data_IF_229787724240
#
_entry.id   IF_229787724240
#
_cell.length_a   1.000
_cell.length_b   1.000
_cell.length_c   1.000
_cell.angle_alpha   90.00
_cell.angle_beta   90.00
_cell.angle_gamma   90.00
#
_symmetry.space_group_name_H-M   'P 1'
#
loop_
_entity.id
_entity.type
_entity.pdbx_description
1 polymer ?
#
# COMPACT_ATOMS: atom_id res chain seq x y z
N UNK A 1 -32.48 -20.83 27.07
CA UNK A 1 -32.17 -19.81 26.28
C UNK A 1 -32.45 -18.42 26.18
N UNK A 2 -31.50 -17.37 26.50
CA UNK A 2 -32.09 -15.96 26.60
C UNK A 2 -32.05 -15.57 25.03
N UNK A 3 -33.54 -15.11 24.85
CA UNK A 3 -33.38 -14.56 23.23
C UNK A 3 -32.35 -13.61 23.19
N UNK A 4 -32.05 -13.39 21.79
CA UNK A 4 -31.10 -12.80 21.10
C UNK A 4 -31.69 -11.29 20.83
N UNK A 5 -31.72 -9.72 21.42
CA UNK A 5 -32.52 -9.00 20.76
C UNK A 5 -31.69 -8.90 19.48
N UNK A 6 -32.25 -8.60 18.14
CA UNK A 6 -31.39 -8.34 17.05
C UNK A 6 -31.97 -6.92 16.71
N UNK A 7 -31.24 -5.63 16.20
CA UNK A 7 -31.74 -4.53 15.95
C UNK A 7 -31.02 -4.17 14.80
N UNK A 8 -31.69 -4.17 13.58
CA UNK A 8 -31.36 -3.82 12.06
C UNK A 8 -31.09 -2.24 12.40
N UNK A 9 -30.16 -1.44 11.78
CA UNK A 9 -29.86 -0.29 11.87
C UNK A 9 -30.17 -0.19 9.67
N UNK A 10 -30.96 0.99 9.82
CA UNK A 10 -30.59 1.43 8.46
C UNK A 10 -29.78 2.26 8.03
N UNK A 11 -28.90 1.09 7.47
CA UNK A 11 -27.65 2.50 7.36
C UNK A 11 -26.52 1.53 6.19
N UNK A 12 -26.63 2.39 5.37
CA UNK A 12 -26.18 1.76 3.96
C UNK A 12 -24.74 2.27 3.54
N UNK A 13 -23.73 1.40 3.49
CA UNK A 13 -22.05 2.17 3.01
C UNK A 13 -22.23 1.75 1.23
N UNK A 14 -21.93 3.08 0.31
CA UNK A 14 -21.97 3.06 -0.73
C UNK A 14 -20.57 3.23 -1.35
N UNK A 15 -20.41 2.82 -2.78
CA UNK A 15 -18.83 3.37 -2.87
C UNK A 15 -19.15 4.66 -3.71
N UNK A 16 -18.39 5.06 -3.40
CA UNK A 16 -17.78 7.01 -3.90
C UNK A 16 -16.77 6.78 -5.46
N UNK A 17 -16.92 6.78 -6.31
CA UNK A 17 -16.18 7.15 -7.55
C UNK A 17 -15.15 7.86 -7.68
N UNK A 18 -15.72 9.37 -6.73
CA UNK A 18 -14.29 10.77 -6.88
C UNK A 18 -13.60 10.31 -5.76
N UNK A 19 -13.76 9.10 -5.07
CA UNK A 19 -12.55 9.16 -4.28
C UNK A 19 -11.27 8.19 -5.21
N UNK A 20 -10.43 9.33 -5.49
CA UNK A 20 -9.58 8.60 -6.33
C UNK A 20 -8.12 8.80 -5.84
N UNK A 21 -7.34 8.18 -6.64
CA UNK A 21 -5.66 8.39 -6.24
C UNK A 21 -5.02 8.64 -7.63
N UNK A 22 -4.19 9.29 -7.45
CA UNK A 22 -2.92 9.51 -8.51
C UNK A 22 -1.43 8.51 -8.57
N UNK A 23 -1.31 8.18 -9.62
CA UNK A 23 -0.69 6.67 -9.92
C UNK A 23 0.28 7.04 -11.12
N UNK A 24 1.27 6.56 -11.28
CA UNK A 24 2.31 6.53 -12.23
C UNK A 24 1.15 6.05 -14.06
N UNK A 25 1.29 6.78 -14.62
CA UNK A 25 0.51 6.63 -16.00
C UNK A 25 1.42 6.61 -17.22
N UNK A 26 2.61 5.43 -17.46
CA UNK A 26 3.63 5.44 -18.17
C UNK A 26 3.60 4.40 -18.96
N UNK A 27 3.58 5.02 -20.27
CA UNK A 27 3.32 3.91 -21.80
C UNK A 27 4.62 2.87 -21.48
N UNK A 28 4.68 1.65 -22.04
CA UNK A 28 5.11 0.79 -22.17
C UNK A 28 6.63 1.16 -23.22
N UNK A 29 6.33 1.86 -24.22
CA UNK A 29 6.53 2.12 -25.52
C UNK A 29 7.52 3.40 -25.00
N UNK A 30 8.79 2.52 -25.22
CA UNK A 30 9.94 3.88 -24.92
C UNK A 30 9.80 5.20 -25.81
N UNK A 31 9.23 5.08 -27.22
CA UNK A 31 8.81 5.90 -28.41
C UNK A 31 7.78 6.55 -28.03
N UNK A 32 7.36 6.35 -27.44
CA UNK A 32 6.33 6.69 -27.27
C UNK A 32 6.05 7.98 -25.78
N UNK A 33 7.02 7.48 -24.66
CA UNK A 33 7.57 8.19 -23.34
C UNK A 33 8.26 9.61 -24.20
N UNK A 34 9.65 9.38 -25.03
CA UNK A 34 10.42 10.04 -25.41
C UNK A 34 9.51 11.21 -26.32
N UNK A 35 8.44 10.71 -27.11
CA UNK A 35 7.66 11.50 -28.05
C UNK A 35 7.24 13.03 -26.82
N UNK A 36 6.13 12.01 -26.12
CA UNK A 36 5.44 13.10 -24.79
C UNK A 36 6.58 14.11 -24.40
N UNK A 37 7.92 13.60 -23.55
CA UNK A 37 8.63 14.83 -23.37
C UNK A 37 9.22 15.68 -24.04
N UNK A 38 9.56 15.22 -25.57
CA UNK A 38 9.58 15.98 -26.85
C UNK A 38 8.61 17.34 -26.53
N UNK A 39 7.38 16.89 -26.92
CA UNK A 39 6.04 17.97 -26.76
C UNK A 39 6.51 19.01 -25.43
N UNK A 40 6.27 18.41 -24.14
CA UNK A 40 6.63 19.28 -23.02
C UNK A 40 7.87 19.81 -22.99
N UNK A 41 8.58 19.42 -23.54
CA UNK A 41 10.34 20.15 -24.13
C UNK A 41 10.13 20.93 -25.25
N UNK A 42 9.02 21.04 -26.31
CA UNK A 42 8.95 22.55 -27.08
C UNK A 42 8.21 23.61 -26.88
N UNK A 43 7.05 23.20 -25.63
CA UNK A 43 6.43 24.51 -24.88
C UNK A 43 7.50 25.32 -24.43
N UNK A 44 7.11 26.64 -24.41
CA UNK A 44 7.95 27.99 -23.27
C UNK A 44 7.46 27.97 -22.19
N UNK A 45 8.40 28.40 -21.32
CA UNK A 45 8.07 28.53 -19.48
C UNK A 45 6.55 29.27 -19.61
N UNK A 46 6.49 30.14 -20.39
CA UNK A 46 4.87 30.61 -20.07
C UNK A 46 3.83 29.73 -20.18
N UNK A 47 4.14 28.85 -21.02
CA UNK A 47 3.47 27.70 -21.61
C UNK A 47 3.19 26.71 -20.47
N UNK A 48 4.33 26.07 -20.19
CA UNK A 48 4.20 25.49 -18.68
C UNK A 48 3.94 25.96 -18.07
N UNK A 49 3.64 27.25 -17.48
CA UNK A 49 3.38 27.83 -16.14
C UNK A 49 1.80 27.50 -16.64
N UNK A 50 0.90 27.88 -17.64
CA UNK A 50 -0.04 28.17 -17.62
C UNK A 50 -0.93 26.67 -18.06
N UNK A 51 -0.19 25.74 -18.70
CA UNK A 51 -0.52 24.27 -18.21
C UNK A 51 -0.70 23.66 -17.37
N UNK A 52 0.35 24.32 -16.14
CA UNK A 52 0.57 23.84 -14.97
C UNK A 52 -0.44 23.64 -13.97
N UNK A 53 -0.44 25.25 -13.87
CA UNK A 53 -1.49 26.23 -13.43
C UNK A 53 -3.27 25.20 -13.34
N UNK A 54 -3.46 25.18 -15.09
CA UNK A 54 -4.74 24.59 -15.70
C UNK A 54 -5.02 22.66 -15.21
N UNK A 55 -3.59 21.98 -14.57
CA UNK A 55 -3.79 20.82 -14.26
C UNK A 55 -4.27 21.30 -13.01
N UNK A 56 -3.46 22.11 -11.88
CA UNK A 56 -3.48 22.15 -10.71
C UNK A 56 -4.82 22.72 -10.23
N UNK A 57 -5.60 23.35 -11.03
CA UNK A 57 -7.28 23.51 -10.71
C UNK A 57 -8.53 22.66 -10.89
N UNK A 58 -7.90 22.21 -11.95
CA UNK A 58 -8.70 20.74 -12.28
C UNK A 58 -8.67 19.15 -11.33
N UNK A 59 -7.63 19.75 -10.24
CA UNK A 59 -7.28 18.58 -9.29
C UNK A 59 -7.31 19.22 -7.82
N UNK A 60 -6.90 19.91 -7.93
CA UNK A 60 -6.93 20.78 -6.27
C UNK A 60 -8.43 20.66 -5.29
N UNK A 61 -9.50 20.65 -6.01
CA UNK A 61 -10.69 19.68 -4.93
C UNK A 61 -10.32 18.60 -4.88
N UNK A 62 -9.50 17.24 -5.30
CA UNK A 62 -9.67 15.87 -5.18
C UNK A 62 -8.44 15.44 -4.61
N UNK A 63 -6.93 16.15 -4.38
CA UNK A 63 -6.08 15.62 -3.99
C UNK A 63 -5.60 16.83 -3.09
N UNK A 64 -4.58 16.32 -1.94
CA UNK A 64 -4.01 17.12 -0.74
C UNK A 64 -2.54 17.70 -1.10
N UNK A 65 -1.73 16.90 -1.48
CA UNK A 65 -0.75 17.11 -1.86
C UNK A 65 0.02 16.64 -3.50
N UNK A 66 -0.75 17.03 -4.53
CA UNK A 66 -0.21 16.92 -5.64
C UNK A 66 0.47 17.16 -6.24
N UNK A 67 1.59 18.37 -6.16
CA UNK A 67 2.90 18.44 -6.45
C UNK A 67 4.17 17.88 -6.36
N UNK A 68 3.87 17.14 -5.11
CA UNK A 68 4.84 16.43 -4.46
C UNK A 68 4.93 14.57 -5.46
N UNK A 69 3.16 14.42 -5.63
CA UNK A 69 3.11 13.36 -6.44
C UNK A 69 3.56 13.55 -7.92
N UNK A 70 3.43 14.43 -8.45
CA UNK A 70 3.83 14.69 -10.00
C UNK A 70 5.45 15.09 -9.98
N UNK A 71 6.06 15.30 -9.04
CA UNK A 71 7.51 15.68 -9.01
C UNK A 71 8.24 13.99 -8.93
N UNK A 72 7.51 13.58 -7.77
CA UNK A 72 7.78 11.82 -8.17
C UNK A 72 7.42 10.96 -9.75
N UNK A 73 6.92 11.54 -10.01
CA UNK A 73 6.34 10.80 -11.13
C UNK A 73 7.29 11.18 -12.63
N UNK A 74 7.78 12.63 -12.18
CA UNK A 74 9.01 13.13 -13.17
C UNK A 74 9.90 12.05 -12.82
N UNK A 75 10.30 11.76 -11.55
CA UNK A 75 11.53 10.85 -11.15
C UNK A 75 11.68 9.78 -12.06
N UNK A 76 10.47 9.30 -11.88
CA UNK A 76 10.87 7.77 -12.73
C UNK A 76 11.13 8.03 -14.38
N UNK A 77 10.80 9.05 -14.76
CA UNK A 77 10.63 9.25 -16.57
C UNK A 77 12.12 10.35 -16.71
N UNK A 78 12.60 10.58 -15.46
CA UNK A 78 13.95 11.97 -15.87
C UNK A 78 14.80 10.89 -16.60
N UNK A 79 15.39 9.89 -16.94
CA UNK A 79 15.80 9.08 -17.76
C UNK A 79 16.03 9.17 -18.86
N UNK A 80 15.01 9.58 -19.85
CA UNK A 80 14.52 9.56 -20.84
C UNK A 80 14.07 11.20 -21.09
N UNK A 81 14.40 11.86 -20.79
CA UNK A 81 14.18 13.01 -20.90
C UNK A 81 15.92 13.47 -21.73
N UNK A 82 16.08 13.63 -22.91
CA UNK A 82 17.06 13.85 -23.91
C UNK A 82 17.68 15.92 -24.05
N UNK A 83 17.86 16.28 -22.79
CA UNK A 83 18.17 17.77 -23.56
C UNK A 83 19.56 17.79 -22.27
N UNK A 84 20.31 18.31 -22.46
CA UNK A 84 20.97 19.26 -21.67
C UNK A 84 20.93 20.74 -20.82
N UNK A 85 19.67 20.75 -21.25
CA UNK A 85 19.29 22.17 -20.71
C UNK A 85 18.99 21.58 -19.15
N UNK A 86 18.93 22.13 -18.02
CA UNK A 86 18.10 22.58 -16.89
C UNK A 86 16.89 22.36 -16.77
N UNK A 87 15.72 21.60 -16.76
CA UNK A 87 14.89 22.08 -16.62
C UNK A 87 14.17 22.47 -15.41
N UNK A 88 13.20 23.82 -15.61
CA UNK A 88 12.53 24.46 -14.46
C UNK A 88 11.92 23.61 -13.63
N UNK A 89 11.41 23.82 -12.40
CA UNK A 89 10.71 22.84 -11.36
C UNK A 89 9.10 22.87 -11.88
N UNK A 90 8.97 23.97 -12.52
CA UNK A 90 6.96 24.14 -13.54
C UNK A 90 7.45 22.78 -14.07
N UNK A 91 8.65 22.77 -15.07
CA UNK A 91 8.44 21.52 -16.32
C UNK A 91 8.62 20.68 -15.94
N UNK A 92 9.04 20.67 -14.81
CA UNK A 92 9.39 18.87 -14.28
C UNK A 92 8.20 18.60 -13.84
N UNK A 93 7.29 19.16 -12.81
CA UNK A 93 5.98 18.63 -12.33
C UNK A 93 5.08 18.81 -13.68
N UNK A 94 5.03 19.82 -15.00
CA UNK A 94 4.08 19.11 -16.29
C UNK A 94 4.80 18.08 -16.53
N UNK A 95 6.17 17.60 -16.76
CA UNK A 95 6.23 15.69 -17.27
C UNK A 95 5.58 15.50 -16.47
N UNK A 96 6.11 15.52 -14.83
CA UNK A 96 5.78 14.16 -14.29
C UNK A 96 3.97 14.52 -14.44
N UNK A 97 3.18 14.96 -14.79
CA UNK A 97 1.19 15.45 -14.29
C UNK A 97 1.26 14.42 -15.92
N UNK A 98 1.94 14.71 -16.83
CA UNK A 98 1.89 13.61 -18.26
C UNK A 98 1.90 12.43 -18.27
N UNK A 99 2.65 11.80 -17.00
CA UNK A 99 2.58 10.85 -16.71
C UNK A 99 1.57 9.86 -15.32
N UNK A 100 0.89 10.74 -15.50
CA UNK A 100 0.22 10.72 -14.12
C UNK A 100 -1.30 10.29 -14.38
N UNK A 101 -1.98 9.55 -13.62
CA UNK A 101 -3.55 8.95 -13.92
C UNK A 101 -3.85 8.98 -13.10
N UNK A 102 -5.55 9.62 -12.69
CA UNK A 102 -6.25 9.37 -11.71
C UNK A 102 -6.82 7.48 -11.77
N UNK A 103 -7.15 7.18 -10.78
CA UNK A 103 -7.58 5.40 -10.60
C UNK A 103 -8.35 5.56 -9.15
N UNK A 104 -10.29 5.32 -9.63
CA UNK A 104 -11.00 5.52 -8.78
C UNK A 104 -11.17 4.47 -7.80
N UNK A 105 -10.70 4.46 -6.70
CA UNK A 105 -10.31 3.19 -5.71
C UNK A 105 -11.86 2.54 -5.43
N UNK A 106 -13.27 2.72 -5.47
CA UNK A 106 -14.08 2.44 -5.09
C UNK A 106 -15.33 2.29 -6.43
N UNK A 107 -14.80 2.05 -7.22
CA UNK A 107 -15.59 2.36 -8.77
C UNK A 107 -16.20 1.25 -8.86
N UNK A 108 -15.98 0.04 -8.20
CA UNK A 108 -16.65 -1.20 -8.75
C UNK A 108 -17.69 -1.46 -7.29
N UNK A 109 -16.94 -1.69 -6.43
CA UNK A 109 -17.68 -1.65 -4.65
C UNK A 109 -16.89 -2.10 -3.83
N UNK A 110 -17.73 -1.43 -2.70
CA UNK A 110 -17.66 -1.90 -1.03
C UNK A 110 -18.02 -3.03 -0.07
N UNK A 111 -17.50 -3.89 0.16
CA UNK A 111 -18.00 -4.70 0.66
C UNK A 111 -16.73 -5.36 1.63
N UNK A 112 -17.07 -6.59 2.52
CA UNK A 112 -16.77 -7.36 3.58
C UNK A 112 -16.06 -6.23 4.48
N UNK A 113 -17.39 -5.78 5.46
CA UNK A 113 -16.66 -5.26 6.27
C UNK A 113 -16.54 -6.06 7.52
N UNK A 114 -15.28 -5.67 8.34
CA UNK A 114 -14.53 -6.55 9.65
C UNK A 114 -14.68 -5.17 10.70
N UNK A 115 -15.39 -4.77 12.13
CA UNK A 115 -14.80 -3.63 13.14
C UNK A 115 -13.96 -4.07 14.35
N UNK A 116 -13.11 -3.44 14.72
CA UNK A 116 -12.83 -3.65 15.89
C UNK A 116 -12.61 -2.23 16.61
N UNK A 117 -12.63 -2.50 17.96
CA UNK A 117 -12.17 -1.04 19.13
C UNK A 117 -11.18 -0.08 18.59
N UNK A 118 -12.01 1.51 18.49
CA UNK A 118 -10.89 2.10 17.81
C UNK A 118 -9.61 2.04 18.94
N UNK A 119 -8.38 2.22 18.49
CA UNK A 119 -6.84 2.67 19.50
C UNK A 119 -7.62 3.71 19.96
N UNK A 120 -7.70 4.77 19.77
CA UNK A 120 -8.04 5.89 20.97
C UNK A 120 -9.32 5.91 21.17
N UNK A 121 -9.75 5.95 22.55
CA UNK A 121 -11.03 5.72 22.82
C UNK A 121 -11.49 7.39 23.98
N UNK A 122 -10.67 8.16 23.84
CA UNK A 122 -10.45 9.41 24.35
C UNK A 122 -12.21 10.48 24.21
N UNK A 123 -12.34 11.12 24.55
CA UNK A 123 -14.00 11.56 24.67
C UNK A 123 -15.48 10.69 24.48
N UNK A 124 -14.67 9.72 24.48
CA UNK A 124 -15.87 8.45 24.37
C UNK A 124 -17.13 8.46 25.70
N UNK A 125 -18.32 8.62 25.60
CA UNK A 125 -19.58 8.29 26.39
C UNK A 125 -18.94 6.92 27.11
N UNK A 126 -19.69 7.14 28.46
CA UNK A 126 -18.80 5.57 29.43
C UNK A 126 -19.95 4.74 28.96
N UNK A 127 -20.08 3.76 28.42
CA UNK A 127 -20.53 2.50 28.01
C UNK A 127 -20.72 2.51 26.36
N UNK A 128 -20.35 3.92 25.52
CA UNK A 128 -19.92 3.84 24.32
C UNK A 128 -18.72 3.19 23.64
N UNK A 129 -18.85 3.04 22.49
CA UNK A 129 -17.39 2.04 21.75
C UNK A 129 -16.98 3.38 20.41
N UNK A 130 -16.29 3.69 20.49
CA UNK A 130 -14.95 3.78 19.03
C UNK A 130 -14.79 2.94 18.30
N UNK A 131 -15.06 2.73 16.99
CA UNK A 131 -14.56 1.40 16.33
C UNK A 131 -13.96 2.03 14.69
N UNK A 132 -12.62 1.35 14.23
CA UNK A 132 -12.51 1.09 13.64
C UNK A 132 -13.48 0.26 12.58
N UNK A 133 -13.38 0.07 11.41
CA UNK A 133 -13.97 -0.28 10.35
C UNK A 133 -13.11 -0.75 9.04
N UNK A 134 -12.57 -1.76 9.00
CA UNK A 134 -11.82 -2.44 7.67
C UNK A 134 -13.05 -2.82 6.45
N UNK A 135 -12.63 -2.45 5.14
CA UNK A 135 -13.81 -2.91 3.97
C UNK A 135 -13.01 -2.80 3.26
N UNK A 136 -13.19 -4.04 1.82
CA UNK A 136 -12.49 -4.02 0.55
C UNK A 136 -12.99 -3.05 -0.02
N UNK A 137 -12.44 -2.24 -0.83
CA UNK A 137 -12.66 -1.60 -1.89
C UNK A 137 -12.12 -2.35 -3.10
N UNK A 138 -12.58 -2.11 -4.23
CA UNK A 138 -12.78 -2.67 -5.40
C UNK A 138 -12.81 -1.05 -6.53
N UNK A 139 -11.68 -1.23 -7.19
CA UNK A 139 -11.28 -0.30 -7.86
C UNK A 139 -11.41 -0.70 -9.39
N UNK A 140 -10.91 0.61 -10.17
CA UNK A 140 -10.80 0.34 -11.75
C UNK A 140 -9.50 -0.72 -11.97
N UNK A 141 -10.12 -1.60 -12.92
CA UNK A 141 -9.51 -3.00 -13.69
C UNK A 141 -9.84 -3.86 -12.25
N UNK A 142 -10.65 -3.78 -11.33
CA UNK A 142 -11.25 -4.91 -10.63
C UNK A 142 -9.81 -4.79 -9.28
N UNK A 143 -9.05 -3.95 -9.26
CA UNK A 143 -8.16 -4.29 -8.39
C UNK A 143 -8.54 -4.03 -7.02
N UNK A 144 -8.29 -4.79 -6.13
CA UNK A 144 -8.61 -4.84 -4.44
C UNK A 144 -7.77 -4.11 -3.95
N UNK A 145 -8.33 -3.36 -2.54
CA UNK A 145 -7.68 -2.43 -1.86
C UNK A 145 -8.45 -2.42 -0.74
N UNK A 146 -7.56 -2.16 0.80
CA UNK A 146 -8.44 -1.95 2.18
C UNK A 146 -8.71 -0.82 2.74
N UNK A 147 -9.86 -0.41 2.66
CA UNK A 147 -9.80 1.06 2.94
C UNK A 147 -10.76 1.00 4.31
N UNK A 148 -10.38 1.88 5.19
CA UNK A 148 -11.15 1.94 6.62
C UNK A 148 -12.29 3.29 7.16
N UNK A 149 -12.79 3.03 7.67
CA UNK A 149 -13.90 3.81 8.38
C UNK A 149 -13.74 3.77 9.88
N UNK A 150 -14.57 4.79 10.46
CA UNK A 150 -14.43 5.09 12.17
C UNK A 150 -16.13 5.33 12.28
N UNK A 151 -16.41 4.96 13.59
CA UNK A 151 -17.81 5.53 13.93
C UNK A 151 -18.12 5.49 15.49
N UNK A 152 -18.74 5.76 15.92
CA UNK A 152 -19.29 5.07 17.37
C UNK A 152 -20.48 4.33 17.74
N UNK A 153 -20.36 3.61 18.44
CA UNK A 153 -21.58 2.59 18.49
C UNK A 153 -21.96 3.31 20.36
N UNK A 154 -23.27 3.95 20.06
CA UNK A 154 -23.82 4.74 21.32
C UNK A 154 -24.34 3.61 22.49
N UNK A 155 -24.52 4.47 23.43
CA UNK A 155 -24.91 3.17 24.54
C UNK A 155 -26.48 2.67 24.44
N UNK A 156 -27.64 3.12 23.51
CA UNK A 156 -28.77 2.74 23.30
C UNK A 156 -28.38 1.74 22.18
N UNK A 157 -27.29 1.47 21.67
CA UNK A 157 -26.94 0.68 20.45
C UNK A 157 -26.69 1.45 19.32
N UNK A 158 -27.21 2.87 19.07
CA UNK A 158 -27.26 3.28 18.07
C UNK A 158 -26.30 3.16 16.99
N UNK A 159 -25.33 3.03 15.66
CA UNK A 159 -24.19 3.48 15.24
C UNK A 159 -24.26 4.65 14.19
N UNK A 160 -23.10 5.54 14.51
CA UNK A 160 -22.96 6.81 14.02
C UNK A 160 -21.37 6.33 12.97
N UNK A 161 -21.33 6.97 11.92
CA UNK A 161 -20.20 6.78 11.47
C UNK A 161 -19.75 8.66 11.21
N UNK A 162 -18.33 8.29 11.54
CA UNK A 162 -17.27 9.73 10.92
C UNK A 162 -17.78 10.23 9.57
N UNK A 163 -17.87 11.28 9.24
CA UNK A 163 -17.64 11.81 7.70
C UNK A 163 -16.36 11.02 6.83
N UNK A 164 -17.03 10.45 5.65
CA UNK A 164 -16.38 9.93 4.66
C UNK A 164 -15.35 11.48 3.84
N UNK A 165 -13.90 11.59 4.21
CA UNK A 165 -13.57 11.99 3.58
C UNK A 165 -13.60 11.60 1.96
N UNK A 166 -13.54 12.98 1.01
CA UNK A 166 -13.09 12.87 -0.56
C UNK A 166 -11.88 12.44 -0.94
N UNK A 167 -10.79 12.72 0.36
CA UNK A 167 -9.68 12.22 0.08
C UNK A 167 -9.12 11.07 0.17
N UNK A 168 -7.67 10.36 -0.73
CA UNK A 168 -7.48 9.23 -0.69
C UNK A 168 -5.68 9.45 -0.27
N UNK A 169 -4.95 8.55 0.50
CA UNK A 169 -3.76 8.74 0.82
C UNK A 169 -3.44 7.23 0.65
N UNK A 170 -2.15 7.32 -0.45
CA UNK A 170 -1.28 5.97 -0.59
C UNK A 170 -0.36 5.98 0.99
N UNK A 171 0.18 5.20 1.54
CA UNK A 171 0.94 5.19 2.58
C UNK A 171 2.25 5.16 2.05
N UNK A 172 3.58 6.36 2.80
CA UNK A 172 4.78 5.80 2.88
C UNK A 172 5.19 4.61 2.76
N UNK A 173 5.77 3.82 1.72
CA UNK A 173 6.07 2.42 2.02
C UNK A 173 8.13 2.51 2.79
N UNK A 174 8.12 1.68 3.63
CA UNK A 174 9.40 1.42 3.99
C UNK A 174 9.74 0.09 3.48
N UNK A 175 10.32 0.15 2.20
CA UNK A 175 11.09 -0.65 1.68
C UNK A 175 12.40 -1.92 2.04
N UNK A 176 12.56 -1.09 2.92
CA UNK A 176 14.12 -2.35 4.03
C UNK A 176 13.88 -2.35 5.38
N UNK A 177 12.46 -3.05 5.52
CA UNK A 177 12.36 -3.10 6.88
C UNK A 177 13.60 -4.61 7.64
N UNK A 178 13.20 -4.63 8.69
CA UNK A 178 13.65 -5.78 9.57
C UNK A 178 13.34 -7.13 9.34
N UNK A 179 14.30 -7.91 9.49
CA UNK A 179 12.79 -9.41 9.13
C UNK A 179 13.82 -10.06 10.22
N UNK A 180 12.37 -10.97 10.98
CA UNK A 180 13.44 -11.97 12.08
C UNK A 180 13.62 -13.05 11.12
N UNK A 181 14.87 -13.61 11.43
CA UNK A 181 15.39 -15.16 10.87
C UNK A 181 14.76 -16.16 10.88
N UNK A 182 14.31 -16.47 12.35
CA UNK A 182 13.57 -17.43 12.42
C UNK A 182 11.92 -17.71 12.17
N UNK A 183 11.50 -16.52 11.84
CA UNK A 183 9.91 -15.68 11.15
C UNK A 183 10.06 -16.40 9.66
N UNK A 184 11.47 -15.74 8.93
CA UNK A 184 11.55 -16.18 7.63
C UNK A 184 11.71 -17.40 7.24
N UNK A 185 12.81 -18.11 7.93
CA UNK A 185 12.95 -19.49 7.39
C UNK A 185 11.65 -20.43 7.56
N UNK A 186 10.77 -19.90 8.89
CA UNK A 186 9.75 -20.93 9.14
C UNK A 186 8.71 -21.00 7.65
N UNK A 187 8.64 -19.21 7.21
CA UNK A 187 7.84 -19.53 6.33
C UNK A 187 7.98 -19.92 4.56
N UNK A 188 9.81 -20.08 4.62
CA UNK A 188 10.27 -20.45 3.47
C UNK A 188 9.93 -22.00 3.79
N UNK A 189 10.36 -22.41 4.79
CA UNK A 189 10.02 -23.98 4.86
C UNK A 189 8.59 -24.36 5.13
N UNK A 190 7.10 -23.62 5.30
CA UNK A 190 5.70 -23.94 4.91
C UNK A 190 5.72 -23.69 3.40
N UNK A 191 6.60 -22.91 2.45
CA UNK A 191 6.38 -22.42 1.10
C UNK A 191 6.87 -24.13 0.52
N UNK A 192 7.40 -24.86 0.93
CA UNK A 192 8.36 -25.96 0.74
C UNK A 192 9.69 -25.77 0.59
N UNK A 193 10.41 -24.75 0.68
CA UNK A 193 12.01 -24.72 0.57
C UNK A 193 12.57 -24.66 1.58
N UNK A 194 13.54 -25.80 2.03
CA UNK A 194 14.23 -26.55 3.19
C UNK A 194 15.71 -26.82 2.44
N UNK A 195 15.84 -26.61 1.42
CA UNK A 195 17.22 -27.58 0.94
C UNK A 195 18.22 -26.34 1.39
N UNK A 196 19.78 -26.96 0.60
CA UNK A 196 21.10 -26.63 1.32
C UNK A 196 20.90 -25.25 1.15
N UNK A 197 20.35 -24.61 -0.05
CA UNK A 197 20.60 -23.64 -0.54
C UNK A 197 20.50 -22.32 0.33
N UNK A 198 18.99 -22.33 0.66
CA UNK A 198 18.42 -22.02 2.11
C UNK A 198 19.24 -21.31 3.17
N UNK A 199 20.04 -22.81 3.75
CA UNK A 199 20.81 -22.60 5.18
C UNK A 199 21.77 -21.59 4.31
N UNK A 200 22.85 -21.83 3.09
CA UNK A 200 23.77 -21.42 2.61
C UNK A 200 23.58 -19.60 2.49
N UNK A 201 22.16 -19.26 2.04
CA UNK A 201 22.15 -17.82 2.14
C UNK A 201 21.66 -17.16 3.52
N UNK A 202 21.32 -18.02 4.21
CA UNK A 202 20.56 -17.91 5.36
C UNK A 202 21.71 -17.42 6.60
N UNK A 203 22.50 -18.26 6.26
CA UNK A 203 23.96 -18.20 7.29
C UNK A 203 24.16 -16.90 7.82
N UNK A 204 24.89 -16.20 7.11
CA UNK A 204 25.39 -14.85 7.65
C UNK A 204 24.48 -13.89 7.72
N UNK A 205 23.01 -13.92 7.53
CA UNK A 205 22.29 -13.33 8.58
C UNK A 205 22.54 -13.33 9.60
N UNK A 206 22.06 -11.93 10.41
CA UNK A 206 21.90 -12.02 12.42
C UNK A 206 20.65 -12.55 12.52
N UNK A 207 20.17 -12.42 13.43
CA UNK A 207 18.76 -12.81 14.31
C UNK A 207 17.94 -12.15 13.63
N UNK A 208 17.98 -10.63 13.72
CA UNK A 208 17.20 -9.81 12.51
C UNK A 208 18.26 -9.04 11.71
N UNK A 209 18.01 -8.96 10.05
CA UNK A 209 18.65 -8.56 9.28
C UNK A 209 17.60 -7.48 8.49
N UNK A 210 18.48 -6.77 7.36
CA UNK A 210 17.37 -6.04 6.31
C UNK A 210 17.23 -6.99 5.02
N UNK A 211 16.32 -5.98 4.51
CA UNK A 211 16.29 -6.47 2.38
C UNK A 211 17.76 -6.45 1.79
N UNK A 212 18.36 -5.16 2.45
CA UNK A 212 20.24 -4.69 2.01
C UNK A 212 20.95 -6.27 2.42
N UNK A 213 20.74 -6.39 3.62
CA UNK A 213 21.79 -7.66 4.13
C UNK A 213 21.25 -9.04 3.05
N UNK A 214 20.20 -9.33 2.97
CA UNK A 214 19.46 -10.28 2.06
C UNK A 214 20.13 -9.99 1.04
N UNK A 215 20.37 -8.95 0.01
CA UNK A 215 20.37 -8.84 -1.29
C UNK A 215 22.10 -9.05 -0.97
N UNK A 216 22.54 -9.06 -0.18
CA UNK A 216 24.58 -8.84 -0.07
C UNK A 216 24.41 -10.22 -0.13
N UNK A 217 23.91 -11.03 0.99
CA UNK A 217 24.10 -12.57 0.64
C UNK A 217 24.02 -13.52 -0.49
N UNK A 218 22.84 -12.90 -1.18
CA UNK A 218 22.22 -13.77 -2.21
C UNK A 218 23.23 -13.63 -3.42
N UNK A 219 23.70 -12.03 -3.37
CA UNK A 219 25.02 -11.53 -4.70
C UNK A 219 25.93 -12.35 -3.90
N UNK A 220 26.67 -12.77 -2.98
CA UNK A 220 27.94 -13.48 -2.36
C UNK A 220 27.41 -14.97 -2.93
N UNK A 221 26.47 -15.74 -2.92
CA UNK A 221 26.16 -16.88 -3.28
C UNK A 221 25.95 -16.79 -5.04
N UNK A 222 25.44 -16.23 -5.62
CA UNK A 222 25.30 -15.95 -6.82
C UNK A 222 26.74 -15.46 -7.88
N UNK A 223 27.72 -14.83 -7.02
CA UNK A 223 28.98 -14.83 -7.32
C UNK A 223 30.01 -15.80 -7.03
N UNK A 224 29.57 -17.00 -6.03
CA UNK A 224 30.67 -17.77 -6.06
C UNK A 224 30.54 -18.48 -7.16
N UNK A 225 31.89 -19.54 -7.83
CA UNK A 225 32.40 -19.74 -9.09
C UNK A 225 31.56 -20.55 -9.40
N UNK A 226 30.43 -21.40 -9.11
CA UNK A 226 30.16 -22.94 -9.59
C UNK A 226 28.26 -21.90 -10.57
N UNK A 227 28.13 -22.89 -11.69
CA UNK A 227 26.79 -22.77 -12.81
C UNK A 227 25.47 -22.83 -11.78
N UNK A 228 25.08 -21.73 -12.05
CA UNK A 228 23.96 -21.82 -11.24
C UNK A 228 22.77 -22.38 -11.75
N UNK A 229 22.25 -23.63 -10.99
CA UNK A 229 21.45 -24.47 -10.58
C UNK A 229 20.09 -24.30 -11.22
N UNK A 230 19.38 -24.85 -11.48
CA UNK A 230 18.24 -24.66 -11.84
C UNK A 230 17.24 -24.36 -10.14
N UNK A 231 17.86 -25.14 -9.24
CA UNK A 231 17.18 -25.32 -8.13
C UNK A 231 17.78 -24.23 -6.95
N UNK A 232 18.72 -23.77 -7.27
CA UNK A 232 19.27 -22.95 -6.76
C UNK A 232 18.71 -21.22 -7.35
N UNK A 233 18.34 -21.14 -8.50
CA UNK A 233 17.97 -20.19 -9.22
C UNK A 233 16.00 -20.20 -8.30
N UNK A 234 15.49 -21.63 -8.53
CA UNK A 234 14.66 -20.99 -7.63
C UNK A 234 14.24 -20.46 -5.93
N UNK A 235 15.30 -21.19 -5.73
CA UNK A 235 15.45 -21.19 -4.05
C UNK A 235 16.01 -19.39 -4.12
N UNK A 236 16.73 -18.68 -4.29
CA UNK A 236 17.11 -17.05 -4.71
C UNK A 236 15.82 -16.57 -5.45
N UNK A 237 15.31 -17.13 -6.46
CA UNK A 237 13.46 -16.00 -6.54
C UNK A 237 13.01 -16.37 -5.31
N UNK A 238 12.65 -17.66 -5.02
CA UNK A 238 11.42 -17.93 -3.55
C UNK A 238 11.78 -16.67 -2.71
N UNK A 239 13.32 -16.72 -2.59
CA UNK A 239 13.88 -15.66 -1.05
C UNK A 239 13.72 -14.25 -1.24
N UNK A 240 13.82 -13.80 -2.29
CA UNK A 240 13.57 -12.19 -3.03
C UNK A 240 11.75 -11.81 -2.88
N UNK A 241 11.24 -12.84 -3.56
CA UNK A 241 9.83 -13.12 -3.25
C UNK A 241 9.07 -12.89 -2.34
N UNK A 242 9.66 -13.55 -0.94
CA UNK A 242 9.65 -13.64 0.11
C UNK A 242 9.65 -12.23 0.91
N UNK A 243 11.20 -11.67 0.69
CA UNK A 243 11.80 -10.39 0.72
C UNK A 243 10.71 -9.56 0.50
N UNK A 244 9.98 -9.57 -0.89
CA UNK A 244 9.25 -8.60 -1.50
C UNK A 244 7.89 -8.33 -1.13
N UNK A 245 7.31 -9.34 -0.55
CA UNK A 245 6.24 -9.46 0.29
C UNK A 245 6.05 -8.79 1.84
N UNK A 246 7.41 -8.66 2.46
CA UNK A 246 6.88 -7.55 3.71
C UNK A 246 7.70 -6.43 3.30
N UNK A 247 6.74 -5.50 3.95
CA UNK A 247 7.16 -3.93 3.80
C UNK A 247 6.42 -3.73 5.52
N UNK A 248 6.93 -1.99 5.10
CA UNK A 248 5.68 -1.26 6.15
C UNK A 248 5.25 -0.57 5.65
N UNK A 249 3.86 0.09 5.87
CA UNK A 249 3.24 1.54 5.74
C UNK A 249 2.97 2.15 6.66
N UNK A 250 3.51 3.21 6.26
CA UNK A 250 3.17 4.67 7.04
C UNK A 250 2.25 5.54 6.92
N UNK A 251 1.18 6.13 7.16
CA UNK A 251 0.42 7.05 7.08
C UNK A 251 0.92 8.00 7.93
N UNK A 252 0.73 9.72 7.70
CA UNK A 252 0.37 11.09 8.53
C UNK A 252 -0.83 10.81 9.32
N UNK A 253 -0.03 11.30 10.83
CA UNK A 253 -1.29 11.18 11.61
C UNK A 253 -2.33 12.04 11.83
N UNK A 254 -1.97 13.27 10.87
CA UNK A 254 -2.92 14.57 10.41
C UNK A 254 -3.98 13.63 9.52
N UNK A 255 -4.23 12.87 8.95
CA UNK A 255 -5.26 12.07 7.78
C UNK A 255 -6.01 11.57 9.11
N UNK A 256 -7.50 11.84 8.10
CA UNK A 256 -8.58 11.05 8.73
C UNK A 256 -8.25 9.70 8.64
N UNK A 257 -8.86 8.85 9.57
CA UNK A 257 -9.09 7.32 9.14
C UNK A 257 -9.65 6.70 7.86
N UNK A 258 -11.05 7.53 7.32
CA UNK A 258 -11.27 7.20 5.79
C UNK A 258 -10.33 7.67 4.61
N UNK A 259 -9.19 8.65 4.49
CA UNK A 259 -8.00 8.86 4.12
C UNK A 259 -7.00 7.39 3.93
N UNK A 260 -6.94 6.78 4.71
CA UNK A 260 -6.16 6.03 4.78
C UNK A 260 -6.33 4.51 4.27
N UNK A 261 -5.21 4.27 3.15
CA UNK A 261 -5.97 2.90 2.27
C UNK A 261 -4.60 2.27 2.08
N UNK A 262 -4.64 0.98 2.73
CA UNK A 262 -3.52 -0.11 2.34
C UNK A 262 -3.80 -0.43 0.24
N UNK A 263 -3.43 0.17 -0.44
CA UNK A 263 -3.48 -0.20 -1.75
C UNK A 263 -2.12 -0.91 -2.25
N UNK A 264 -2.35 -2.38 -3.02
CA UNK A 264 -1.44 -2.61 -3.68
C UNK A 264 -0.10 -1.82 -4.02
N UNK A 265 0.69 -2.41 -3.67
CA UNK A 265 2.10 -1.67 -3.49
C UNK A 265 3.24 -2.61 -3.70
N UNK A 266 3.35 -4.10 -3.64
CA UNK A 266 4.16 -5.09 -4.43
C UNK A 266 3.76 -6.04 -5.81
N UNK A 267 4.59 -6.12 -6.28
CA UNK A 267 4.25 -7.41 -7.46
C UNK A 267 3.91 -8.55 -6.63
N UNK A 268 3.36 -8.92 -5.77
CA UNK A 268 2.72 -10.21 -4.91
C UNK A 268 1.23 -9.68 -5.25
N UNK A 269 0.83 -8.86 -4.95
CA UNK A 269 -0.38 -8.52 -5.43
C UNK A 269 -0.70 -7.64 -5.99
N UNK A 270 -0.55 -7.30 -7.20
CA UNK A 270 -0.86 -6.66 -8.28
C UNK A 270 -1.88 -6.89 -8.89
N UNK A 271 -2.94 -7.77 -8.46
CA UNK A 271 -4.42 -8.45 -8.79
C UNK A 271 -5.10 -7.86 -7.42
N UNK A 272 -4.62 -7.39 -6.57
CA UNK A 272 -5.06 -6.89 -5.74
C UNK A 272 -4.86 -7.49 -3.69
N UNK A 273 -5.45 -7.10 -2.94
CA UNK A 273 -5.34 -7.74 -2.03
C UNK A 273 -6.76 -7.54 -1.18
N UNK A 274 -7.13 -8.82 -0.86
CA UNK A 274 -8.20 -9.19 -0.14
C UNK A 274 -9.06 -9.78 1.54
N UNK A 275 -10.49 -9.08 2.25
CA UNK A 275 -10.47 -9.64 2.69
C UNK A 275 -10.12 -9.60 4.23
N UNK A 276 -9.12 -8.15 4.67
CA UNK A 276 -8.65 -8.38 5.92
C UNK A 276 -9.39 -8.20 6.92
N UNK A 277 -9.53 -9.18 7.85
CA UNK A 277 -10.22 -9.08 8.82
C UNK A 277 -9.73 -8.68 10.36
N UNK A 278 -9.54 -7.29 10.88
CA UNK A 278 -9.08 -7.20 12.13
C UNK A 278 -9.57 -7.82 12.94
N UNK A 279 -8.77 -8.07 14.05
CA UNK A 279 -8.78 -8.43 15.66
C UNK A 279 -7.44 -7.96 16.34
N UNK A 280 -8.17 -7.56 17.43
CA UNK A 280 -7.55 -6.80 18.62
C UNK A 280 -7.35 -8.24 19.52
N UNK A 281 -5.49 -8.16 19.53
CA UNK A 281 -5.30 -9.06 20.72
C UNK A 281 -4.63 -8.23 22.22
N UNK A 282 -5.07 -8.50 23.10
CA UNK A 282 -3.95 -7.79 24.29
C UNK A 282 -3.16 -8.84 25.14
N UNK A 283 -1.76 -8.07 25.29
CA UNK A 283 -0.55 -9.23 25.56
C UNK A 283 -1.18 -9.56 27.05
N UNK A 284 -0.17 -9.99 27.65
CA UNK A 284 -0.21 -10.13 29.35
C UNK A 284 0.44 -8.73 30.11
N UNK A 285 1.16 -8.27 29.60
CA UNK A 285 1.75 -6.79 29.86
C UNK A 285 0.72 -5.76 29.71
N UNK A 286 -0.37 -6.01 28.62
CA UNK A 286 -1.35 -4.82 28.22
C UNK A 286 -0.95 -4.00 26.91
N UNK A 287 0.22 -4.82 26.46
CA UNK A 287 0.38 -4.07 25.03
C UNK A 287 -0.72 -4.59 24.18
N UNK A 288 -1.36 -3.72 23.27
CA UNK A 288 -2.35 -4.13 22.44
C UNK A 288 -2.00 -3.82 20.76
N UNK A 289 -2.27 -4.96 20.20
CA UNK A 289 -1.95 -5.03 18.93
C UNK A 289 -2.98 -5.82 18.29
N UNK A 290 -3.26 -4.94 16.75
CA UNK A 290 -4.02 -5.70 15.77
C UNK A 290 -3.57 -6.41 15.02
N UNK A 291 -4.22 -7.34 14.36
CA UNK A 291 -3.81 -8.39 13.62
C UNK A 291 -4.88 -8.80 12.38
N UNK A 292 -4.24 -8.68 11.07
CA UNK A 292 -5.36 -8.97 10.22
C UNK A 292 -4.89 -10.32 9.07
N UNK A 293 -5.66 -10.97 9.11
CA UNK A 293 -4.90 -12.27 7.81
C UNK A 293 -5.64 -11.81 6.40
N UNK A 294 -5.08 -11.57 5.49
CA UNK A 294 -5.59 -11.19 4.09
C UNK A 294 -5.04 -12.08 2.92
N UNK A 295 -5.27 -11.79 1.69
CA UNK A 295 -5.19 -12.71 1.10
C UNK A 295 -4.55 -12.09 -0.41
N UNK A 296 -3.18 -11.80 -0.37
CA UNK A 296 -2.42 -11.01 -1.89
C UNK A 296 -2.69 -12.15 -3.16
N UNK A 297 -2.87 -11.56 -4.07
CA UNK A 297 -3.28 -11.96 -5.40
C UNK A 297 -2.46 -11.55 -6.58
N UNK A 298 -1.34 -12.19 -7.20
CA UNK A 298 -0.89 -11.47 -8.53
C UNK A 298 -0.90 -12.12 -9.84
N UNK A 299 -2.59 -12.75 -9.85
CA UNK A 299 -2.77 -13.09 -11.15
C UNK A 299 -2.69 -14.60 -11.63
N UNK A 300 -1.79 -15.40 -10.59
CA UNK A 300 -0.76 -16.93 -10.48
C UNK A 300 -1.04 -17.41 -9.17
N UNK A 301 -0.36 -16.68 -8.44
CA UNK A 301 -0.51 -17.05 -7.34
C UNK A 301 -1.34 -16.73 -6.07
N UNK A 302 -1.82 -17.39 -5.05
CA UNK A 302 -2.74 -16.68 -3.98
C UNK A 302 -1.80 -17.16 -2.87
N UNK A 303 -1.63 -15.56 -1.98
CA UNK A 303 -0.54 -15.66 -0.94
C UNK A 303 -1.46 -15.19 0.49
N UNK A 304 -1.69 -16.11 1.49
CA UNK A 304 -2.06 -15.66 2.53
C UNK A 304 -0.90 -14.43 3.38
N UNK A 305 -1.14 -13.18 3.67
CA UNK A 305 -0.53 -12.52 4.46
C UNK A 305 -1.17 -12.13 6.35
N UNK A 306 -0.24 -11.99 6.81
CA UNK A 306 -0.40 -11.19 7.70
C UNK A 306 -0.04 -9.42 7.86
N UNK A 307 -1.03 -8.66 8.91
CA UNK A 307 -0.50 -7.52 8.56
C UNK A 307 -1.20 -7.23 10.33
N UNK A 308 -0.09 -6.45 10.63
CA UNK A 308 0.22 -6.23 12.21
C UNK A 308 -0.34 -4.56 12.41
N UNK A 309 -0.77 -4.18 13.33
CA UNK A 309 -0.88 -2.39 13.54
C UNK A 309 -1.20 -2.07 15.16
N UNK A 310 -0.55 -1.58 15.95
CA UNK A 310 -1.02 -1.08 17.20
C UNK A 310 -1.95 0.16 17.15
N UNK A 311 -1.91 1.35 16.27
CA UNK A 311 -2.18 2.33 15.98
C UNK A 311 -3.18 2.83 14.78
N UNK A 312 -2.80 1.91 13.39
CA UNK A 312 -3.64 2.07 12.14
C UNK A 312 -2.93 3.66 10.97
N UNK A 313 -1.59 3.52 12.11
CA UNK A 313 -0.77 4.50 11.42
C UNK A 313 0.86 3.73 10.94
N UNK A 314 0.98 2.77 11.53
CA UNK A 314 1.59 2.65 11.32
C UNK A 314 1.35 0.50 10.70
N UNK A 315 1.74 0.01 10.09
CA UNK A 315 1.29 -1.44 9.33
C UNK A 315 2.65 -1.81 9.26
N UNK A 316 2.75 -3.34 9.36
CA UNK A 316 3.56 -4.17 9.09
C UNK A 316 3.26 -5.51 8.37
N UNK A 317 3.63 -5.61 7.10
CA UNK A 317 3.09 -6.56 6.68
C UNK A 317 3.90 -7.51 6.57
N UNK A 318 3.14 -9.12 6.51
CA UNK A 318 4.06 -10.09 6.80
C UNK A 318 4.17 -11.06 6.43
#
# INVERSE_FOLDING_TARGET
MSPIHIRRHELTLLPECMRVIIRPFIPSDTHRVTTIIGRALALTEQEVARELRGVCQEFDDRHFDIASLLQAHYEKVQHHVFTQRTLSHERQLLIGALFSGEYALESAAIFNPSIVPHPDQSGVPDGALRFVMSLRATGEGHISSIEFRAGLIGTDGNITFEPVSRFVTVPEIILNPSYNKKRFITKLREMGFNDADVVIVMAPLGESFTRSDLNKSLNLVLHGSHPVSRDLRRTLECLQWLADSNYELLFPEELAMSERIIFPVSSNETNGIEDARFVRFTEDDGAVMYYATYTAYNGRVILPQLIETEDFLHFRIL
#
